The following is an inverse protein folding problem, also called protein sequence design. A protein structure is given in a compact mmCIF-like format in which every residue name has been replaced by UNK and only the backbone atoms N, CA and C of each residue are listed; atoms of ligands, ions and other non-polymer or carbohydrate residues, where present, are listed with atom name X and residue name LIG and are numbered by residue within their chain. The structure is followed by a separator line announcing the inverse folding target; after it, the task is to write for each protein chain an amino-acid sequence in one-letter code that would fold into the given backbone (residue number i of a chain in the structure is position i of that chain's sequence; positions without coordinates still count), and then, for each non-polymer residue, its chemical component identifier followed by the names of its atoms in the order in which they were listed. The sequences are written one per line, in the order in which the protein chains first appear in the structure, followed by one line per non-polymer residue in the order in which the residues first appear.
data_IF_814360651579
#
_entry.id   IF_814360651579
#
_cell.length_a   1.000
_cell.length_b   1.000
_cell.length_c   1.000
_cell.angle_alpha   90.00
_cell.angle_beta   90.00
_cell.angle_gamma   90.00
#
_symmetry.space_group_name_H-M   'P 1'
#
loop_
_entity.id
_entity.type
_entity.pdbx_description
1 polymer ?
#
# COMPACT_ATOMS: atom_id res chain seq x y z
N UNK A 1 20.54 22.45 7.49
CA UNK A 1 19.17 22.80 6.65
C UNK A 1 18.73 21.47 6.49
N UNK A 2 17.23 21.14 7.02
CA UNK A 2 16.65 20.21 7.04
C UNK A 2 16.01 19.71 5.98
N UNK A 3 16.02 18.43 5.63
CA UNK A 3 15.84 18.08 4.32
C UNK A 3 14.26 17.24 5.33
N UNK A 4 13.80 17.83 4.78
CA UNK A 4 12.25 17.40 4.48
C UNK A 4 11.44 17.14 4.08
N UNK A 5 10.09 15.92 4.17
CA UNK A 5 9.44 15.75 3.40
C UNK A 5 8.89 16.81 2.13
N UNK A 6 8.47 18.01 2.72
CA UNK A 6 8.34 19.25 2.13
C UNK A 6 8.83 19.85 1.09
N UNK A 7 10.35 19.63 1.25
CA UNK A 7 11.50 20.12 0.57
C UNK A 7 11.72 19.05 -1.07
N UNK A 8 11.54 17.40 -0.33
CA UNK A 8 11.31 16.66 -1.47
C UNK A 8 10.23 16.98 -2.79
N UNK A 9 9.07 17.08 -2.05
CA UNK A 9 8.09 17.07 -2.45
C UNK A 9 8.57 18.78 -3.64
N UNK A 10 8.49 19.90 -3.02
CA UNK A 10 8.80 21.16 -2.97
C UNK A 10 9.73 20.83 -4.65
N UNK A 11 10.95 19.64 -4.95
CA UNK A 11 12.01 19.45 -5.34
C UNK A 11 11.45 18.75 -6.45
N UNK A 12 10.74 17.45 -6.13
CA UNK A 12 10.26 16.67 -7.51
C UNK A 12 8.98 17.76 -8.53
N UNK A 13 8.01 18.89 -7.53
CA UNK A 13 7.28 19.45 -8.08
C UNK A 13 7.77 20.97 -9.09
N UNK A 14 9.09 21.24 -8.54
CA UNK A 14 9.95 22.01 -9.13
C UNK A 14 10.61 21.90 -10.43
N UNK A 15 11.84 20.88 -9.91
CA UNK A 15 12.35 20.42 -11.48
C UNK A 15 11.71 19.31 -11.95
N UNK A 16 10.87 18.58 -12.11
CA UNK A 16 10.50 17.25 -12.46
C UNK A 16 11.56 16.20 -12.80
N UNK A 17 12.73 16.13 -11.88
CA UNK A 17 13.64 15.08 -11.91
C UNK A 17 13.25 13.67 -12.48
N UNK A 18 14.02 13.45 -13.50
CA UNK A 18 13.86 11.63 -13.93
C UNK A 18 14.17 11.06 -12.67
N UNK A 19 13.73 9.45 -13.12
CA UNK A 19 13.44 8.63 -12.26
C UNK A 19 15.15 8.02 -11.43
N UNK A 20 16.14 8.05 -12.49
CA UNK A 20 17.69 8.10 -12.51
C UNK A 20 18.11 9.37 -11.12
N UNK A 21 17.54 10.32 -11.65
CA UNK A 21 18.12 11.22 -10.25
C UNK A 21 17.25 11.29 -9.24
N UNK A 22 16.06 10.71 -9.12
CA UNK A 22 15.74 10.77 -7.73
C UNK A 22 15.95 9.46 -7.37
N UNK A 23 15.93 8.07 -7.95
CA UNK A 23 17.10 7.06 -7.45
C UNK A 23 18.56 7.56 -6.80
N UNK A 24 18.81 8.20 -7.62
CA UNK A 24 20.63 9.00 -6.59
C UNK A 24 20.34 9.25 -5.58
N UNK A 25 19.19 10.33 -5.76
CA UNK A 25 19.05 11.06 -4.63
C UNK A 25 18.60 10.11 -3.01
N UNK A 26 17.71 9.25 -3.56
CA UNK A 26 17.50 7.92 -2.37
C UNK A 26 18.61 7.35 -1.46
N UNK A 27 19.63 6.99 -2.34
CA UNK A 27 20.81 5.99 -2.07
C UNK A 27 21.53 7.24 -1.00
N UNK A 28 21.44 8.34 -1.73
CA UNK A 28 22.58 9.59 -1.03
C UNK A 28 21.51 9.52 0.72
N UNK A 29 20.66 10.17 0.76
CA UNK A 29 19.82 9.68 1.63
C UNK A 29 19.82 9.21 2.65
N UNK A 30 19.81 7.56 2.18
CA UNK A 30 20.31 6.37 2.74
C UNK A 30 21.48 6.28 3.39
N UNK A 31 22.59 6.71 2.56
CA UNK A 31 24.09 6.66 3.15
C UNK A 31 24.15 7.61 4.03
N UNK A 32 23.58 8.96 3.73
CA UNK A 32 23.75 9.79 4.73
C UNK A 32 23.02 9.39 6.24
N UNK A 33 21.76 8.71 5.95
CA UNK A 33 20.88 8.37 7.59
C UNK A 33 21.77 7.36 8.20
N UNK A 34 22.70 6.10 7.15
CA UNK A 34 23.31 5.13 7.54
C UNK A 34 24.78 5.74 8.56
N UNK A 35 25.12 6.59 7.85
CA UNK A 35 26.86 7.52 8.06
C UNK A 35 26.53 8.62 9.46
N UNK A 36 25.54 9.15 9.10
CA UNK A 36 25.60 10.34 9.47
C UNK A 36 25.75 10.38 11.01
N UNK A 37 25.11 8.89 11.96
CA UNK A 37 25.06 8.75 13.38
C UNK A 37 24.21 10.07 14.35
N UNK A 38 23.15 10.64 13.42
CA UNK A 38 22.66 11.95 13.87
C UNK A 38 21.45 11.45 14.57
N UNK A 39 21.11 12.45 15.68
CA UNK A 39 20.21 12.52 16.61
C UNK A 39 18.84 11.87 15.56
N UNK A 40 17.80 10.85 15.72
CA UNK A 40 16.41 10.60 15.09
C UNK A 40 15.87 11.50 15.00
N UNK A 41 15.69 12.68 15.78
CA UNK A 41 14.77 13.63 15.24
C UNK A 41 15.39 14.42 14.06
N UNK A 42 16.54 14.43 14.15
CA UNK A 42 17.50 15.55 12.37
C UNK A 42 17.15 13.63 11.35
N UNK A 43 17.18 12.76 11.96
CA UNK A 43 17.16 11.60 10.89
C UNK A 43 15.71 11.53 10.31
N UNK A 44 14.64 11.86 11.05
CA UNK A 44 12.69 11.84 10.72
C UNK A 44 13.03 12.14 9.44
N UNK A 45 13.17 13.59 9.37
CA UNK A 45 12.65 14.55 8.20
C UNK A 45 13.50 14.09 6.99
N UNK A 46 14.34 13.59 7.13
CA UNK A 46 15.52 12.46 6.35
C UNK A 46 14.44 11.11 5.74
N UNK A 47 14.03 10.41 6.62
CA UNK A 47 13.55 9.58 6.82
C UNK A 47 11.67 9.51 5.45
N UNK A 48 11.37 10.69 6.14
CA UNK A 48 10.16 10.93 5.30
C UNK A 48 10.24 11.97 4.02
N UNK A 49 11.24 12.60 4.00
CA UNK A 49 11.65 12.96 2.52
C UNK A 49 11.70 11.52 1.38
N UNK A 50 12.68 10.43 2.18
CA UNK A 50 12.94 9.33 1.16
C UNK A 50 11.70 8.28 1.12
N UNK A 51 10.61 8.33 2.25
CA UNK A 51 9.20 7.49 1.62
C UNK A 51 8.38 8.57 0.41
N UNK A 52 8.49 9.88 1.08
CA UNK A 52 8.06 10.75 -0.44
C UNK A 52 8.57 10.60 -2.18
N UNK A 53 10.39 10.33 -2.13
CA UNK A 53 10.90 10.04 -3.38
C UNK A 53 10.61 8.44 -3.63
N UNK A 54 10.79 7.59 -2.70
CA UNK A 54 9.78 6.34 -3.03
C UNK A 54 8.67 5.86 -3.47
N UNK A 55 7.53 6.72 -2.65
CA UNK A 55 6.36 7.17 -2.96
C UNK A 55 6.17 7.42 -4.56
N UNK A 56 6.88 8.85 -5.17
CA UNK A 56 6.85 9.47 -6.13
C UNK A 56 7.18 8.39 -7.43
N UNK A 57 9.00 7.88 -6.93
CA UNK A 57 9.01 7.03 -7.98
C UNK A 57 7.68 5.26 -8.47
N UNK A 58 7.21 4.93 -7.44
CA UNK A 58 5.91 4.12 -7.07
C UNK A 58 4.86 4.61 -8.15
N UNK A 59 4.51 6.05 -7.71
CA UNK A 59 3.34 6.38 -8.50
C UNK A 59 3.54 6.60 -10.23
N UNK A 60 4.98 7.23 -10.28
CA UNK A 60 5.30 7.35 -11.70
C UNK A 60 5.37 5.75 -12.29
N UNK A 61 5.85 4.52 -11.64
CA UNK A 61 5.59 3.58 -12.06
C UNK A 61 3.66 3.81 -12.74
N UNK A 62 3.16 3.92 -11.78
CA UNK A 62 1.50 3.68 -12.37
C UNK A 62 1.08 4.39 -12.90
N UNK A 63 1.48 5.51 -13.70
CA UNK A 63 1.07 6.41 -14.83
C UNK A 63 2.09 6.26 -15.80
N UNK A 64 2.22 5.03 -16.15
CA UNK A 64 2.70 4.05 -17.58
C UNK A 64 1.23 3.79 -17.58
N UNK A 65 0.76 4.25 -18.89
CA UNK A 65 -0.45 3.47 -19.33
C UNK A 65 -0.26 2.17 -19.55
N UNK A 66 -0.92 1.19 -19.39
CA UNK A 66 -0.52 -0.16 -19.19
C UNK A 66 -0.52 -0.77 -20.34
N UNK A 67 0.35 -1.45 -21.24
CA UNK A 67 0.47 -2.10 -22.48
C UNK A 67 -0.71 -3.21 -22.32
N UNK A 68 -1.13 -3.22 -23.04
CA UNK A 68 -2.95 -4.07 -22.85
C UNK A 68 -2.35 -5.44 -22.74
N UNK A 69 -1.93 -5.44 -21.72
CA UNK A 69 -1.94 -6.98 -21.30
C UNK A 69 -3.40 -7.49 -20.61
N UNK A 70 -4.24 -7.63 -21.59
CA UNK A 70 -5.38 -8.95 -20.78
C UNK A 70 -5.38 -8.78 -19.10
N UNK A 71 -5.75 -7.35 -18.94
CA UNK A 71 -6.27 -7.00 -17.59
C UNK A 71 -7.50 -8.34 -17.55
N UNK A 72 -7.57 -9.28 -15.90
CA UNK A 72 -8.99 -9.97 -16.36
C UNK A 72 -9.84 -8.85 -15.95
N UNK A 73 -11.18 -9.58 -16.92
CA UNK A 73 -12.34 -8.52 -16.37
C UNK A 73 -12.61 -8.46 -15.48
N UNK A 74 -12.72 -7.09 -14.62
CA UNK A 74 -12.68 -7.38 -13.37
C UNK A 74 -14.59 -7.14 -13.54
N UNK A 75 -15.26 -7.65 -12.80
CA UNK A 75 -17.08 -7.58 -13.03
C UNK A 75 -17.09 -6.86 -12.72
N UNK A 76 -17.26 -5.31 -13.04
CA UNK A 76 -18.34 -4.38 -12.36
C UNK A 76 -19.40 -4.25 -12.72
N UNK A 77 -20.10 -5.38 -13.00
CA UNK A 77 -21.36 -5.42 -12.65
C UNK A 77 -21.84 -5.30 -11.53
N UNK A 78 -23.15 -4.31 -11.31
CA UNK A 78 -23.56 -3.36 -10.58
C UNK A 78 -24.07 -4.93 -9.56
N UNK A 79 -22.89 -4.48 -8.08
CA UNK A 79 -23.40 -5.49 -6.98
C UNK A 79 -24.96 -5.89 -7.00
N UNK A 80 -25.39 -6.74 -7.46
CA UNK A 80 -26.75 -7.18 -7.53
C UNK A 80 -27.47 -6.35 -6.72
N UNK A 81 -28.67 -5.63 -6.93
CA UNK A 81 -29.47 -4.93 -5.87
C UNK A 81 -29.74 -5.38 -4.06
N UNK A 82 -29.42 -4.67 -3.38
CA UNK A 82 -28.95 -5.61 -2.45
C UNK A 82 -30.75 -5.80 -1.42
N UNK A 83 -31.70 -6.43 -2.47
CA UNK A 83 -32.79 -6.70 -1.89
C UNK A 83 -32.46 -8.44 -1.49
N UNK A 84 -31.21 -9.04 -2.29
CA UNK A 84 -31.29 -10.52 -2.48
C UNK A 84 -30.77 -10.88 -0.90
N UNK A 85 -31.34 -10.15 0.30
CA UNK A 85 -31.39 -11.17 1.64
C UNK A 85 -31.64 -12.66 1.53
N UNK A 86 -30.46 -13.65 1.50
CA UNK A 86 -30.94 -14.87 1.27
C UNK A 86 -32.03 -14.94 2.76
N UNK A 87 -32.54 -15.73 2.88
CA UNK A 87 -33.59 -16.23 3.73
C UNK A 87 -33.50 -16.22 4.83
N UNK A 88 -32.88 -15.59 6.43
CA UNK A 88 -32.22 -16.19 7.84
C UNK A 88 -32.66 -17.40 7.78
N UNK A 89 -31.53 -18.66 7.64
CA UNK A 89 -32.02 -19.86 8.27
C UNK A 89 -32.34 -20.06 9.43
N UNK A 90 -33.56 -20.83 9.92
CA UNK A 90 -34.19 -20.99 11.05
C UNK A 90 -33.08 -21.43 11.81
N UNK A 91 -33.40 -21.03 13.13
CA UNK A 91 -32.12 -21.04 14.44
C UNK A 91 -31.61 -22.65 14.70
N UNK A 92 -32.82 -23.69 14.30
CA UNK A 92 -32.39 -24.67 14.62
C UNK A 92 -31.68 -25.36 13.40
N UNK A 93 -31.28 -24.92 12.32
CA UNK A 93 -30.29 -25.42 11.29
C UNK A 93 -28.71 -24.75 11.45
N UNK A 94 -29.03 -23.62 11.79
CA UNK A 94 -27.86 -22.51 12.29
C UNK A 94 -27.08 -23.31 13.65
N UNK A 95 -27.89 -24.03 14.52
CA UNK A 95 -27.49 -24.60 15.56
C UNK A 95 -27.38 -26.17 15.37
N UNK A 96 -27.46 -26.79 14.66
CA UNK A 96 -26.63 -27.96 13.55
C UNK A 96 -25.85 -27.73 13.16
N UNK A 97 -25.64 -26.77 12.10
CA UNK A 97 -24.30 -26.31 11.75
C UNK A 97 -23.04 -26.15 12.71
N UNK A 98 -23.55 -25.61 13.89
CA UNK A 98 -22.13 -25.22 14.64
C UNK A 98 -21.97 -25.92 15.48
N UNK A 99 -22.92 -27.15 15.78
CA UNK A 99 -22.36 -27.99 16.50
C UNK A 99 -21.37 -28.72 16.01
N UNK A 100 -21.73 -29.34 14.13
CA UNK A 100 -21.22 -30.67 13.62
C UNK A 100 -20.09 -29.50 13.08
N UNK A 101 -19.82 -28.10 12.88
CA UNK A 101 -18.22 -27.45 12.80
C UNK A 101 -17.06 -27.43 14.17
N UNK A 102 -18.26 -27.50 15.27
CA UNK A 102 -17.25 -27.57 16.70
C UNK A 102 -16.86 -29.22 16.95
N UNK A 103 -17.45 -29.41 16.61
CA UNK A 103 -17.26 -31.56 16.47
C UNK A 103 -15.64 -31.63 15.84
N UNK A 104 -16.02 -31.13 14.68
CA UNK A 104 -15.12 -31.08 13.06
C UNK A 104 -13.98 -29.99 13.53
N UNK A 105 -13.45 -29.17 14.17
CA UNK A 105 -12.32 -28.38 15.23
C UNK A 105 -12.21 -29.69 15.78
N UNK A 106 -12.98 -29.76 16.62
CA UNK A 106 -12.67 -30.62 17.67
C UNK A 106 -12.02 -32.09 17.76
N UNK A 107 -11.90 -32.65 16.65
CA UNK A 107 -11.62 -34.19 16.04
C UNK A 107 -10.02 -33.56 15.40
N UNK A 108 -9.70 -32.19 14.59
CA UNK A 108 -8.57 -32.10 14.48
C UNK A 108 -7.19 -32.03 15.86
N UNK A 109 -7.79 -32.39 17.28
CA UNK A 109 -6.36 -32.35 18.09
C UNK A 109 -6.52 -33.65 18.79
#
# INVERSE_FOLDING_TARGET
MSTSAESALQWLRDQQPSDEIVQQMIEKLNARIEESGLPEDTLQGSIEALDVLESHLAGAAATAPPAPESAPELDLSPLTDHTHVAPERPAAEKRALFEQLKKDLGDQN
#
